data_IF_887296255242
#
_entry.id   IF_887296255242
#
_cell.length_a   1.000
_cell.length_b   1.000
_cell.length_c   1.000
_cell.angle_alpha   90.00
_cell.angle_beta   90.00
_cell.angle_gamma   90.00
#
_symmetry.space_group_name_H-M   'P 1'
#
loop_
_entity.id
_entity.type
_entity.pdbx_description
1 polymer ?
#
# COMPACT_ATOMS: atom_id res chain seq x y z
N UNK A 1 -17.64 -29.08 -4.08
CA UNK A 1 -18.65 -28.20 -4.26
C UNK A 1 -19.57 -27.51 -2.92
N UNK A 2 -19.63 -28.72 -2.13
CA UNK A 2 -19.59 -27.99 -0.77
C UNK A 2 -18.51 -27.48 -0.11
N UNK A 3 -17.59 -27.56 0.08
CA UNK A 3 -16.54 -27.05 0.75
C UNK A 3 -16.10 -25.98 0.58
N UNK A 4 -16.53 -25.47 -0.78
CA UNK A 4 -16.42 -24.22 -2.13
C UNK A 4 -17.93 -23.11 -1.58
N UNK A 5 -18.70 -23.81 -1.38
CA UNK A 5 -19.92 -22.87 -0.76
C UNK A 5 -19.71 -22.62 0.83
N UNK A 6 -19.45 -23.42 1.60
CA UNK A 6 -18.85 -23.74 3.29
C UNK A 6 -17.62 -22.63 3.24
N UNK A 7 -16.61 -22.39 2.43
CA UNK A 7 -16.31 -21.31 2.77
C UNK A 7 -16.39 -20.18 2.51
N UNK A 8 -17.40 -19.84 1.08
CA UNK A 8 -17.75 -18.59 0.99
C UNK A 8 -18.40 -17.82 1.93
N UNK A 9 -19.29 -19.11 2.48
CA UNK A 9 -20.37 -18.70 3.58
C UNK A 9 -19.57 -18.10 4.80
N UNK A 10 -18.35 -18.57 5.33
CA UNK A 10 -17.87 -18.69 6.11
C UNK A 10 -16.73 -17.07 5.99
N UNK A 11 -16.42 -16.61 4.93
CA UNK A 11 -15.82 -15.71 4.44
C UNK A 11 -17.10 -14.74 4.22
N UNK A 12 -18.02 -14.99 4.34
CA UNK A 12 -19.17 -13.48 4.27
C UNK A 12 -19.45 -13.13 5.61
N UNK A 13 -19.47 -14.46 6.42
CA UNK A 13 -19.49 -14.09 7.70
C UNK A 13 -18.13 -13.00 8.54
N UNK A 14 -17.01 -13.00 8.03
CA UNK A 14 -16.32 -12.48 8.36
C UNK A 14 -16.03 -11.42 8.14
N UNK A 15 -16.24 -10.93 6.88
CA UNK A 15 -16.71 -10.07 6.37
C UNK A 15 -17.69 -9.07 6.78
N UNK A 16 -18.99 -9.25 7.01
CA UNK A 16 -20.03 -8.56 8.14
C UNK A 16 -19.92 -8.28 9.51
N UNK A 17 -18.74 -9.75 10.08
CA UNK A 17 -18.20 -8.80 11.23
C UNK A 17 -17.10 -7.68 11.16
N UNK A 18 -16.47 -7.25 10.28
CA UNK A 18 -15.36 -6.62 9.66
C UNK A 18 -13.90 -7.37 9.78
N UNK A 19 -13.50 -8.22 10.17
CA UNK A 19 -12.73 -9.29 10.32
C UNK A 19 -12.19 -9.40 8.57
N UNK A 20 -12.38 -9.97 7.59
CA UNK A 20 -11.97 -9.82 6.48
C UNK A 20 -12.47 -8.34 5.40
N UNK A 21 -11.68 -8.62 4.88
CA UNK A 21 -12.17 -7.21 3.77
C UNK A 21 -11.71 -7.95 2.40
N UNK A 22 -12.39 -7.57 0.98
CA UNK A 22 -12.06 -7.49 -0.21
C UNK A 22 -10.87 -6.68 -0.57
N UNK A 23 -9.72 -6.62 -0.51
CA UNK A 23 -9.01 -5.63 -0.84
C UNK A 23 -8.85 -5.92 -2.74
N UNK A 24 -9.20 -4.42 -3.48
CA UNK A 24 -9.33 -4.70 -4.68
C UNK A 24 -8.63 -4.02 -5.55
N UNK A 25 -8.08 -4.09 -6.87
CA UNK A 25 -7.26 -3.59 -7.61
C UNK A 25 -7.96 -1.67 -7.83
N UNK A 26 -7.92 -0.91 -7.59
CA UNK A 26 -8.18 0.42 -7.45
C UNK A 26 -9.11 0.71 -8.92
N UNK A 27 -8.75 0.52 -10.17
CA UNK A 27 -9.23 0.76 -10.86
C UNK A 27 -10.02 -0.61 -12.11
N UNK A 28 -9.88 -1.92 -11.06
CA UNK A 28 -10.36 -3.02 -11.73
C UNK A 28 -11.69 -3.72 -10.72
N UNK A 29 -12.59 -2.84 -9.28
CA UNK A 29 -12.90 -3.63 -8.58
C UNK A 29 -13.93 -4.60 -9.03
N UNK A 30 -14.29 -4.82 -10.04
CA UNK A 30 -15.19 -6.19 -10.43
C UNK A 30 -14.71 -7.17 -11.07
N UNK A 31 -13.56 -7.05 -11.11
CA UNK A 31 -12.39 -8.12 -11.44
C UNK A 31 -12.42 -9.16 -10.45
N UNK A 32 -13.20 -10.29 -10.09
CA UNK A 32 -13.18 -10.88 -8.96
C UNK A 32 -11.68 -11.77 -9.60
N UNK A 33 -10.82 -12.06 -10.38
CA UNK A 33 -9.49 -12.20 -10.69
C UNK A 33 -8.24 -11.92 -9.73
N UNK A 34 -8.75 -10.54 -9.41
CA UNK A 34 -8.04 -9.02 -8.70
C UNK A 34 -9.19 -8.91 -7.49
N UNK A 35 -9.29 -9.64 -6.74
CA UNK A 35 -9.92 -9.91 -5.29
C UNK A 35 -9.33 -10.86 -4.82
N UNK A 36 -8.73 -9.98 -3.23
CA UNK A 36 -7.99 -10.62 -2.54
C UNK A 36 -9.07 -10.71 -0.94
N UNK A 37 -8.97 -11.75 -0.10
CA UNK A 37 -9.57 -11.38 1.03
C UNK A 37 -8.07 -11.32 2.16
N UNK A 38 -8.46 -10.20 2.81
CA UNK A 38 -7.19 -9.78 3.71
C UNK A 38 -7.94 -9.82 5.17
N UNK A 39 -6.91 -9.60 6.24
CA UNK A 39 -7.67 -9.33 7.68
C UNK A 39 -7.23 -7.69 7.73
N UNK A 40 -8.77 -7.15 7.64
CA UNK A 40 -9.33 -5.79 7.98
C UNK A 40 -8.36 -5.57 8.93
N UNK A 41 -8.29 -6.35 10.33
CA UNK A 41 -8.17 -6.02 11.82
C UNK A 41 -6.93 -6.16 11.94
N UNK A 42 -5.75 -5.43 12.18
CA UNK A 42 -4.45 -5.44 12.58
C UNK A 42 -4.29 -5.90 14.38
N UNK A 43 -5.38 -5.73 14.96
CA UNK A 43 -5.29 -6.58 16.20
C UNK A 43 -4.90 -8.37 16.06
N UNK A 44 -5.93 -8.54 15.12
CA UNK A 44 -6.40 -9.69 14.73
C UNK A 44 -4.50 -10.66 13.65
N UNK A 45 -4.70 -9.67 12.81
CA UNK A 45 -2.72 -10.12 11.95
C UNK A 45 -2.15 -9.81 13.01
N UNK A 46 -1.84 -9.32 14.10
CA UNK A 46 -0.74 -9.88 14.94
C UNK A 46 -1.01 -10.60 16.03
N UNK A 47 -1.88 -11.29 16.41
CA UNK A 47 -2.24 -12.10 17.11
C UNK A 47 -2.35 -13.41 16.61
N UNK A 48 -3.04 -13.33 15.07
CA UNK A 48 -2.05 -14.48 14.53
C UNK A 48 -1.41 -14.99 13.99
N UNK A 49 0.10 -13.64 13.53
CA UNK A 49 1.18 -13.46 13.20
C UNK A 49 2.10 -14.01 14.62
N UNK A 50 1.62 -13.74 15.79
CA UNK A 50 2.70 -13.59 16.67
C UNK A 50 2.43 -14.54 17.84
N UNK A 51 1.47 -14.32 18.69
CA UNK A 51 0.66 -14.33 20.02
C UNK A 51 0.73 -15.51 19.39
N UNK A 52 -0.66 -16.20 18.74
CA UNK A 52 -0.86 -17.66 18.63
C UNK A 52 0.05 -18.19 18.75
N UNK A 53 1.21 -18.91 18.06
CA UNK A 53 2.22 -19.08 17.78
C UNK A 53 3.16 -18.93 18.74
N UNK A 54 3.02 -18.26 20.21
CA UNK A 54 3.88 -18.52 21.61
C UNK A 54 2.98 -18.50 22.81
N UNK A 55 1.67 -19.08 22.27
CA UNK A 55 0.52 -19.34 23.35
C UNK A 55 0.96 -19.79 25.07
N UNK A 56 1.55 -21.21 24.97
CA UNK A 56 2.50 -21.63 25.88
C UNK A 56 3.67 -21.01 26.60
N UNK A 57 4.35 -20.63 25.28
CA UNK A 57 5.44 -19.54 26.64
C UNK A 57 4.80 -18.46 26.94
N UNK A 58 4.09 -17.74 26.57
CA UNK A 58 2.99 -16.49 27.28
C UNK A 58 2.71 -16.77 28.08
N UNK A 59 2.06 -17.68 28.56
CA UNK A 59 1.24 -18.30 29.66
C UNK A 59 2.05 -18.70 30.59
N UNK A 60 3.05 -19.45 30.14
CA UNK A 60 4.48 -19.60 31.42
C UNK A 60 4.75 -18.30 31.59
N UNK A 61 4.29 -17.22 31.66
CA UNK A 61 4.74 -15.87 32.34
C UNK A 61 6.56 -15.49 31.44
N UNK A 62 6.53 -15.96 30.41
CA UNK A 62 7.59 -15.79 29.24
C UNK A 62 7.40 -15.13 28.50
N UNK A 63 6.50 -13.83 28.13
CA UNK A 63 6.10 -13.11 27.62
C UNK A 63 7.13 -11.96 26.68
N UNK A 64 8.01 -11.50 27.32
CA UNK A 64 9.13 -10.74 27.63
C UNK A 64 10.08 -11.32 26.31
N UNK A 65 10.67 -12.38 26.71
CA UNK A 65 11.68 -13.42 26.14
C UNK A 65 11.09 -14.02 25.02
N UNK A 66 9.70 -14.03 24.88
CA UNK A 66 9.02 -14.47 23.27
C UNK A 66 8.68 -13.13 22.76
N UNK A 67 8.93 -11.80 22.71
CA UNK A 67 8.95 -11.18 22.19
C UNK A 67 9.80 -10.08 21.36
N UNK A 68 11.38 -10.52 22.13
CA UNK A 68 12.42 -10.32 21.98
C UNK A 68 12.96 -10.96 20.76
N UNK A 69 12.78 -12.52 21.38
CA UNK A 69 13.12 -13.21 20.31
C UNK A 69 12.35 -13.82 18.91
N UNK A 70 10.75 -13.40 19.20
CA UNK A 70 10.31 -14.16 18.26
C UNK A 70 9.34 -13.21 17.49
N UNK A 71 9.09 -11.35 17.91
CA UNK A 71 8.98 -10.98 17.39
C UNK A 71 9.41 -9.73 17.32
N UNK A 72 9.87 -8.96 17.94
CA UNK A 72 10.86 -7.63 17.65
C UNK A 72 11.84 -7.64 16.19
N UNK A 73 12.26 -8.98 16.19
CA UNK A 73 13.06 -9.14 14.72
C UNK A 73 12.19 -8.60 13.53
N UNK A 74 11.12 -9.13 13.46
CA UNK A 74 10.31 -9.10 12.42
C UNK A 74 9.36 -7.68 12.28
N UNK A 75 9.01 -7.27 13.19
CA UNK A 75 7.82 -6.34 13.95
C UNK A 75 7.84 -5.09 12.42
N UNK A 76 9.19 -4.81 12.48
CA UNK A 76 9.57 -3.83 11.14
C UNK A 76 8.75 -4.13 9.84
N UNK A 77 9.03 -5.82 9.28
CA UNK A 77 8.52 -6.13 8.04
C UNK A 77 7.35 -6.12 8.56
N UNK A 78 6.16 -6.28 9.33
CA UNK A 78 4.96 -6.23 9.89
C UNK A 78 4.17 -5.00 9.83
N UNK A 79 5.28 -3.79 10.11
CA UNK A 79 4.82 -2.92 10.22
C UNK A 79 4.86 -2.04 8.56
N UNK A 80 5.66 -2.59 7.83
CA UNK A 80 5.74 -1.81 6.49
C UNK A 80 3.98 -1.69 5.71
N UNK A 81 3.36 -3.23 6.27
CA UNK A 81 1.81 -2.87 5.33
C UNK A 81 0.69 -2.14 6.35
N UNK A 82 1.29 -1.45 7.48
CA UNK A 82 0.49 -0.88 8.36
C UNK A 82 0.64 0.35 7.95
N UNK A 83 2.00 1.39 7.60
CA UNK A 83 2.43 2.37 7.07
C UNK A 83 1.65 2.54 5.80
N UNK A 84 1.93 1.39 4.96
CA UNK A 84 1.40 1.59 3.30
C UNK A 84 -0.25 2.10 3.66
N UNK A 85 -1.28 1.72 4.41
CA UNK A 85 -2.46 2.27 4.96
C UNK A 85 -2.81 3.55 5.19
N UNK A 86 -1.75 3.62 6.58
CA UNK A 86 -1.74 5.09 7.11
C UNK A 86 -1.22 6.02 5.56
N UNK A 87 -0.55 5.87 4.81
CA UNK A 87 -0.07 6.37 3.95
C UNK A 87 -1.87 6.75 2.71
N UNK A 88 -2.39 5.73 2.47
CA UNK A 88 -3.61 5.32 1.94
C UNK A 88 -4.54 6.53 2.72
N UNK A 89 -4.80 6.27 3.65
CA UNK A 89 -5.31 7.29 4.84
C UNK A 89 -5.42 8.40 4.68
N UNK A 90 -3.91 9.18 4.36
CA UNK A 90 -3.68 10.44 4.65
C UNK A 90 -3.75 11.48 3.15
N UNK A 91 -3.47 10.03 2.19
CA UNK A 91 -4.03 10.25 0.54
C UNK A 91 -5.48 11.04 0.37
N UNK A 92 -5.92 10.18 1.24
CA UNK A 92 -7.77 10.08 0.68
C UNK A 92 -8.01 11.15 2.03
N UNK A 93 -7.48 11.88 2.71
CA UNK A 93 -7.86 12.96 3.55
C UNK A 93 -7.67 13.84 3.12
N UNK A 94 -6.18 14.53 2.65
CA UNK A 94 -5.73 15.48 2.09
C UNK A 94 -6.63 15.77 0.48
N UNK A 95 -6.38 14.72 -0.16
CA UNK A 95 -7.33 14.85 -1.25
C UNK A 95 -9.01 15.20 -1.45
N UNK A 96 -10.04 14.75 -0.16
CA UNK A 96 -10.75 14.52 -0.64
C UNK A 96 -11.35 16.58 -0.23
N UNK A 97 -10.11 16.74 -0.05
CA UNK A 97 -10.72 18.83 0.26
C UNK A 97 -9.22 19.18 -0.96
N UNK A 98 -9.44 18.57 -1.88
CA UNK A 98 -8.65 19.18 -3.38
C UNK A 98 -7.08 20.00 -3.19
N UNK A 99 -6.51 19.54 -1.76
CA UNK A 99 -4.76 20.10 -2.02
C UNK A 99 -4.43 18.84 -3.21
N UNK A 100 -4.42 18.21 -4.01
CA UNK A 100 -4.05 17.19 -4.85
C UNK A 100 -4.41 17.92 -6.11
N UNK A 101 -5.00 18.76 -6.28
CA UNK A 101 -5.50 19.76 -7.21
C UNK A 101 -7.02 18.89 -8.24
N UNK A 102 -7.16 17.89 -7.27
CA UNK A 102 -8.20 17.06 -7.34
C UNK A 102 -9.27 16.48 -6.76
N UNK A 103 -10.61 16.27 -6.40
CA UNK A 103 -11.35 15.49 -5.29
C UNK A 103 -11.26 14.66 -5.70
N UNK A 104 -10.66 13.66 -4.66
CA UNK A 104 -10.48 12.47 -4.30
C UNK A 104 -11.64 11.40 -3.88
N UNK A 105 -12.16 10.73 -4.71
CA UNK A 105 -13.12 10.08 -4.47
C UNK A 105 -12.81 8.36 -3.61
N UNK A 106 -11.53 8.39 -3.99
CA UNK A 106 -11.05 6.70 -3.86
C UNK A 106 -9.75 6.60 -4.09
N UNK A 107 -9.44 5.83 -2.71
CA UNK A 107 -7.83 5.57 -2.69
C UNK A 107 -7.82 4.41 -2.56
N UNK A 108 -6.69 3.35 -3.00
CA UNK A 108 -6.30 2.27 -2.89
C UNK A 108 -5.16 1.95 -3.08
N UNK A 109 -4.65 0.45 -3.69
CA UNK A 109 -3.26 -0.06 -4.42
C UNK A 109 -4.18 -0.51 -5.80
N UNK A 110 -2.88 -0.27 -6.70
CA UNK A 110 -3.28 -1.30 -7.88
C UNK A 110 -1.91 -2.31 -8.43
N UNK A 111 -2.58 -3.12 -8.89
CA UNK A 111 -1.91 -4.18 -9.50
C UNK A 111 -2.10 -4.70 -10.65
N UNK A 112 -1.18 -5.27 -11.70
CA UNK A 112 -1.25 -5.38 -12.90
C UNK A 112 -0.31 -5.49 -14.10
N UNK A 113 -0.39 -5.41 -14.94
CA UNK A 113 0.94 -5.98 -16.04
C UNK A 113 1.30 -4.15 -16.54
N UNK A 114 2.30 -4.11 -16.11
CA UNK A 114 3.14 -3.13 -17.01
C UNK A 114 4.27 -3.67 -18.03
N UNK A 115 4.96 -2.23 -18.55
CA UNK A 115 5.72 -2.97 -19.99
C UNK A 115 7.64 -2.09 -19.26
N UNK A 116 8.33 -2.86 -19.81
CA UNK A 116 9.63 -2.39 -19.36
C UNK A 116 10.44 -2.75 -20.58
N UNK A 117 10.84 -1.26 -21.06
CA UNK A 117 11.99 -1.59 -21.81
C UNK A 117 13.17 -1.47 -21.35
N UNK A 118 14.06 -2.82 -21.92
CA UNK A 118 15.29 -2.92 -21.34
C UNK A 118 16.33 -2.21 -22.05
N UNK A 119 17.39 -1.76 -22.06
CA UNK A 119 18.51 -0.98 -22.59
C UNK A 119 19.08 -1.58 -23.78
N UNK A 120 18.62 -2.44 -23.97
CA UNK A 120 18.36 -3.12 -25.51
C UNK A 120 16.98 -2.46 -26.63
N UNK A 121 16.26 -1.83 -25.84
CA UNK A 121 15.40 -1.42 -26.16
C UNK A 121 14.19 -2.31 -26.26
N UNK A 122 14.09 -3.66 -26.05
CA UNK A 122 13.37 -5.03 -25.77
C UNK A 122 12.45 -4.17 -25.06
N UNK A 123 10.92 -5.17 -25.31
CA UNK A 123 9.77 -4.45 -24.33
C UNK A 123 9.61 -5.64 -24.26
N UNK A 124 9.70 -5.66 -22.56
CA UNK A 124 8.92 -6.89 -22.05
C UNK A 124 7.52 -6.37 -20.55
N UNK A 125 6.80 -7.41 -20.14
CA UNK A 125 5.77 -7.23 -19.34
C UNK A 125 6.19 -7.64 -18.39
N UNK A 126 6.07 -6.91 -16.89
CA UNK A 126 6.39 -7.12 -16.14
C UNK A 126 4.77 -7.38 -15.02
N UNK A 127 5.31 -7.92 -13.80
CA UNK A 127 3.82 -7.70 -12.50
C UNK A 127 4.63 -6.49 -12.05
N UNK A 128 3.61 -5.51 -11.87
CA UNK A 128 3.65 -4.02 -11.22
C UNK A 128 2.45 -3.70 -10.59
N UNK A 129 3.07 -3.32 -8.91
CA UNK A 129 2.37 -2.88 -8.08
C UNK A 129 2.37 -1.06 -8.00
N UNK A 130 1.45 -0.73 -7.21
CA UNK A 130 1.45 1.08 -6.50
C UNK A 130 0.77 1.16 -5.61
N UNK A 131 1.35 1.34 -4.54
CA UNK A 131 1.32 1.03 -2.79
C UNK A 131 -0.33 2.41 -2.94
N UNK A 132 -0.38 3.73 -3.42
CA UNK A 132 -0.95 4.34 -3.44
C UNK A 132 -1.66 4.80 -4.72
N UNK A 133 -2.58 4.75 -4.84
CA UNK A 133 -3.77 5.35 -6.33
C UNK A 133 -4.89 6.27 -5.88
N UNK A 134 -4.27 7.16 -5.47
CA UNK A 134 -5.83 8.09 -5.25
C UNK A 134 -6.84 8.37 -6.66
N UNK A 135 -8.24 8.37 -6.93
CA UNK A 135 -8.77 8.34 -8.26
C UNK A 135 -9.96 9.32 -7.94
N UNK A 136 -10.32 10.62 -8.72
CA UNK A 136 -10.79 11.16 -9.01
C UNK A 136 -11.61 10.86 -10.15
N UNK A 137 -12.81 10.45 -9.87
CA UNK A 137 -13.82 9.76 -11.42
C UNK A 137 -14.05 11.48 -11.75
N UNK A 138 -14.49 12.26 -10.66
CA UNK A 138 -15.21 13.75 -11.30
C UNK A 138 -14.13 14.40 -12.47
N UNK A 139 -12.63 14.37 -11.62
CA UNK A 139 -12.08 15.11 -12.08
C UNK A 139 -11.40 14.58 -13.16
N UNK A 140 -11.59 13.29 -13.37
CA UNK A 140 -10.59 12.37 -14.54
C UNK A 140 -8.55 12.58 -14.32
N UNK A 141 -8.91 12.38 -12.99
CA UNK A 141 -7.35 12.93 -12.44
C UNK A 141 -6.83 11.61 -11.36
N UNK A 142 -5.88 11.43 -11.53
CA UNK A 142 -5.16 10.51 -10.35
C UNK A 142 -3.86 11.08 -9.56
N UNK A 143 -3.74 10.63 -8.39
CA UNK A 143 -2.55 10.84 -7.34
C UNK A 143 -1.98 9.39 -6.90
N UNK A 144 -0.80 9.23 -7.23
CA UNK A 144 0.09 7.78 -7.26
C UNK A 144 0.95 7.86 -6.38
N UNK A 145 1.15 6.74 -5.71
CA UNK A 145 2.15 7.06 -4.51
C UNK A 145 3.44 5.80 -4.73
N UNK A 146 4.38 5.79 -3.62
CA UNK A 146 5.20 4.68 -3.40
C UNK A 146 5.31 5.22 -1.98
N UNK A 147 5.41 3.65 -1.61
CA UNK A 147 5.79 4.02 0.79
C UNK A 147 6.81 3.26 0.61
N UNK A 148 8.08 3.49 1.13
CA UNK A 148 9.35 3.16 1.22
C UNK A 148 9.38 2.75 2.97
N UNK A 149 8.97 2.32 3.62
CA UNK A 149 9.23 1.84 4.86
C UNK A 149 10.47 0.62 5.20
N UNK A 150 11.65 1.81 5.11
CA UNK A 150 12.86 0.90 5.53
C UNK A 150 14.18 2.20 5.90
N UNK A 151 15.03 1.57 6.66
CA UNK A 151 16.23 2.31 7.16
C UNK A 151 16.98 3.09 5.95
N UNK A 152 16.51 3.14 4.83
CA UNK A 152 16.74 3.59 3.37
C UNK A 152 16.34 4.26 2.47
N UNK A 153 16.82 5.53 2.01
CA UNK A 153 16.39 6.93 1.97
C UNK A 153 15.98 6.25 -0.25
N UNK A 154 14.51 6.82 -0.21
CA UNK A 154 14.23 7.02 -1.50
C UNK A 154 14.98 7.63 -2.53
N UNK A 155 15.88 6.96 -3.54
CA UNK A 155 16.34 7.45 -4.62
C UNK A 155 15.87 7.92 -5.98
N UNK A 156 16.53 8.03 -6.73
CA UNK A 156 16.40 8.03 -8.26
C UNK A 156 15.73 6.80 -8.98
N UNK A 157 16.67 5.53 -8.60
CA UNK A 157 15.34 4.10 -9.27
C UNK A 157 14.06 4.44 -8.37
N UNK A 158 14.06 4.67 -7.10
CA UNK A 158 12.26 4.13 -6.72
C UNK A 158 11.23 5.49 -7.27
N UNK A 159 12.42 6.45 -7.69
CA UNK A 159 11.33 7.86 -8.19
C UNK A 159 11.11 7.21 -9.93
N UNK A 160 12.16 7.04 -10.60
CA UNK A 160 11.72 6.90 -11.74
C UNK A 160 10.87 5.54 -11.64
N UNK A 161 10.92 4.51 -11.11
CA UNK A 161 9.97 3.15 -11.17
C UNK A 161 8.26 4.09 -10.76
N UNK A 162 8.45 4.65 -9.93
CA UNK A 162 7.17 5.37 -9.53
C UNK A 162 6.50 5.93 -11.02
N UNK A 163 7.24 6.49 -11.37
CA UNK A 163 6.56 7.55 -12.62
C UNK A 163 6.67 6.14 -13.83
N UNK A 164 7.51 5.46 -14.30
CA UNK A 164 6.90 4.68 -15.22
C UNK A 164 5.80 3.64 -14.74
N UNK A 165 5.52 3.11 -13.25
CA UNK A 165 4.36 2.68 -13.64
C UNK A 165 3.28 4.13 -13.17
N UNK A 166 3.41 4.86 -13.05
CA UNK A 166 2.05 5.62 -12.81
C UNK A 166 1.18 6.10 -14.27
N UNK A 167 2.36 5.65 -15.49
CA UNK A 167 1.64 5.86 -16.88
C UNK A 167 0.79 4.72 -16.88
N UNK A 168 0.53 3.18 -16.78
CA UNK A 168 -0.41 2.76 -16.56
C UNK A 168 -2.30 2.92 -15.99
N UNK A 169 -1.68 3.94 -15.18
CA UNK A 169 -3.16 4.84 -14.63
C UNK A 169 -3.10 6.03 -15.98
N UNK A 170 -2.20 6.69 -16.04
CA UNK A 170 -2.41 7.58 -17.08
C UNK A 170 -2.95 7.54 -17.95
N UNK A 171 -3.41 6.06 -18.71
CA UNK A 171 -3.82 5.63 -19.49
C UNK A 171 -5.56 5.76 -19.57
N UNK A 172 -6.01 6.25 -18.26
CA UNK A 172 -7.48 6.60 -18.42
C UNK A 172 -7.34 7.63 -17.19
N UNK A 173 -6.35 8.53 -16.48
CA UNK A 173 -6.60 9.47 -15.57
C UNK A 173 -4.86 10.45 -15.51
N UNK A 174 -5.70 11.71 -15.79
CA UNK A 174 -4.52 12.26 -15.81
C UNK A 174 -4.06 12.60 -14.08
N UNK A 175 -2.64 12.00 -14.33
CA UNK A 175 -1.83 12.34 -13.22
C UNK A 175 -1.78 13.48 -12.69
N UNK A 176 -2.12 13.98 -11.33
CA UNK A 176 -1.88 15.23 -10.99
C UNK A 176 -1.14 15.54 -9.85
N UNK A 177 -0.46 14.53 -8.78
CA UNK A 177 0.48 14.54 -7.86
C UNK A 177 1.19 12.96 -7.62
N UNK A 178 2.24 13.07 -7.98
CA UNK A 178 3.07 11.79 -7.26
C UNK A 178 3.55 12.19 -5.59
N UNK A 179 3.43 11.04 -4.90
CA UNK A 179 3.55 11.66 -4.08
C UNK A 179 4.67 10.00 -3.43
N UNK A 180 5.86 10.69 -2.38
CA UNK A 180 6.72 9.45 -1.78
C UNK A 180 6.50 9.64 -0.34
N UNK A 181 6.09 8.78 0.03
CA UNK A 181 5.96 8.19 1.51
C UNK A 181 7.53 7.80 1.73
N UNK A 182 8.47 8.22 3.04
CA UNK A 182 9.72 7.31 3.28
C UNK A 182 9.97 7.78 4.48
N UNK A 183 10.07 6.51 5.44
CA UNK A 183 10.51 6.69 6.82
C UNK A 183 11.78 6.73 7.23
N UNK A 184 12.77 6.95 6.00
CA UNK A 184 14.58 7.42 6.49
C UNK A 184 15.16 8.98 5.63
N UNK A 185 13.73 9.56 4.68
CA UNK A 185 14.14 10.42 3.95
C UNK A 185 13.85 10.08 2.55
N UNK A 186 15.16 11.58 1.91
CA UNK A 186 15.27 11.20 0.50
C UNK A 186 16.72 11.20 -0.07
N UNK A 187 17.14 10.98 -0.89
CA UNK A 187 18.59 11.15 -1.76
C UNK A 187 18.65 12.77 -1.93
N UNK A 188 20.43 13.60 -1.99
CA UNK A 188 19.58 15.17 -2.26
C UNK A 188 19.43 14.87 -3.41
N UNK A 189 19.91 13.91 -4.83
CA UNK A 189 18.97 14.25 -5.99
C UNK A 189 17.58 13.98 -6.03
N UNK A 190 16.66 13.54 -5.13
CA UNK A 190 15.18 13.42 -4.76
C UNK A 190 14.74 15.44 -4.63
N UNK A 191 15.90 15.14 -3.21
CA UNK A 191 15.42 16.47 -2.54
C UNK A 191 15.44 17.63 -3.50
N UNK A 192 16.86 17.14 -4.67
CA UNK A 192 16.77 18.73 -5.50
C UNK A 192 15.79 18.69 -6.34
N UNK A 193 14.98 17.77 -6.47
CA UNK A 193 13.58 17.94 -7.96
C UNK A 193 12.76 19.33 -7.43
N UNK A 194 12.74 20.25 -8.51
CA UNK A 194 12.05 21.36 -8.57
C UNK A 194 11.23 20.75 -9.64
N UNK A 195 10.23 19.95 -9.12
CA UNK A 195 8.54 20.02 -9.52
C UNK A 195 7.70 20.21 -8.77
N UNK A 196 6.37 20.78 -9.10
CA UNK A 196 5.25 21.17 -8.06
C UNK A 196 4.07 19.83 -8.37
N UNK A 197 4.81 18.90 -9.45
CA UNK A 197 4.14 17.53 -9.27
C UNK A 197 4.25 16.78 -8.40
N UNK A 198 5.12 17.03 -7.36
CA UNK A 198 5.77 16.26 -6.60
C UNK A 198 5.55 16.38 -5.19
N UNK A 199 5.37 15.28 -4.26
CA UNK A 199 5.06 15.60 -2.96
C UNK A 199 6.20 14.81 -1.97
N UNK A 200 6.58 15.20 -0.80
CA UNK A 200 7.61 14.35 -0.71
C UNK A 200 7.20 14.52 1.06
N UNK A 201 6.80 12.84 1.93
CA UNK A 201 6.24 12.95 2.97
C UNK A 201 6.92 12.02 3.84
N UNK A 202 7.43 12.20 4.86
CA UNK A 202 8.00 11.45 6.16
C UNK A 202 7.26 11.16 7.08
N UNK A 203 7.48 9.98 7.67
CA UNK A 203 6.12 9.22 9.24
C UNK A 203 5.53 10.15 9.81
N UNK A 204 6.41 11.92 9.92
CA UNK A 204 5.88 12.51 10.77
C UNK A 204 5.04 13.64 10.62
N UNK A 205 5.09 14.01 8.61
CA UNK A 205 3.98 14.76 7.81
C UNK A 205 2.78 13.70 8.26
N UNK A 206 2.60 12.58 8.45
CA UNK A 206 1.42 12.10 8.13
C UNK A 206 0.44 11.90 9.19
N UNK A 207 1.13 12.82 10.64
CA UNK A 207 0.60 12.92 12.14
C UNK A 207 0.21 14.07 12.07
N UNK A 208 0.27 15.33 10.82
CA UNK A 208 -0.66 16.71 10.74
C UNK A 208 -1.89 16.39 10.40
#
# INVERSE_FOLDING_TARGET
MEEEQTVLYSLDKLINVGLVEKKKCITDEKNKKKTQYVLKDYMFKFWYEFISKGTSVIEMGQGELYYQRAVKPVLHSFMETVFEEMCRYYTLKKGITGEYGCFLTSVGCWWGVGNITDKSGNVRAQSTDIDVVGISDIDKKAVIGECKFKNEKIDKGVYETLIRRGKVIAAKYKVSKYIFFSLSGYTEWVENLKDEDFLLLTLDSLYE
#
